data_IF_513162330251
#
_entry.id   IF_513162330251
#
_cell.length_a   1.000
_cell.length_b   1.000
_cell.length_c   1.000
_cell.angle_alpha   90.00
_cell.angle_beta   90.00
_cell.angle_gamma   90.00
#
_symmetry.space_group_name_H-M   'P 1'
#
loop_
_entity.id
_entity.type
_entity.pdbx_description
1 polymer ?
#
# COMPACT_ATOMS: atom_id res chain seq x y z
N UNK A 1 -10.47 5.56 1.42
CA UNK A 1 -10.83 7.19 0.93
C UNK A 1 -11.19 7.26 2.64
N UNK A 2 -11.64 7.29 3.66
CA UNK A 2 -11.89 8.42 4.81
C UNK A 2 -11.07 8.66 5.45
N UNK A 3 -9.64 7.75 5.52
CA UNK A 3 -8.26 8.49 5.78
C UNK A 3 -8.05 9.14 5.19
N UNK A 4 -7.48 8.75 3.71
CA UNK A 4 -7.59 10.24 2.88
C UNK A 4 -8.20 11.36 2.86
N UNK A 5 -9.55 11.21 3.09
CA UNK A 5 -10.27 12.56 3.55
C UNK A 5 -9.50 13.24 5.10
N UNK A 6 -9.57 12.72 6.02
CA UNK A 6 -8.55 12.59 7.28
C UNK A 6 -7.65 13.79 7.38
N UNK A 7 -6.48 13.14 6.40
CA UNK A 7 -5.28 13.93 5.48
C UNK A 7 -5.27 15.33 5.01
N UNK A 8 -6.31 15.25 4.79
CA UNK A 8 -6.95 17.26 4.12
C UNK A 8 -6.81 18.26 5.52
N UNK A 9 -7.02 17.31 6.54
CA UNK A 9 -6.93 18.79 7.67
C UNK A 9 -5.17 18.16 8.81
N UNK A 10 -5.04 19.10 9.24
CA UNK A 10 -4.29 19.39 10.63
C UNK A 10 -4.85 18.95 11.54
N UNK A 11 -5.91 19.32 11.72
CA UNK A 11 -6.57 19.00 13.74
C UNK A 11 -8.08 19.13 13.29
N UNK A 12 -7.99 17.59 12.48
CA UNK A 12 -9.40 17.41 12.30
C UNK A 12 -10.93 16.84 13.23
N UNK A 13 -11.71 17.83 13.30
CA UNK A 13 -13.22 17.45 14.53
C UNK A 13 -13.71 17.34 12.98
N UNK A 14 -14.16 15.82 14.62
CA UNK A 14 -15.62 14.81 13.88
C UNK A 14 -16.68 15.54 14.38
N UNK A 15 -17.81 15.14 13.41
CA UNK A 15 -19.62 15.79 13.98
C UNK A 15 -20.40 14.67 12.95
N UNK A 16 -20.33 13.40 14.31
CA UNK A 16 -21.20 12.17 13.49
C UNK A 16 -22.53 12.45 13.22
N UNK A 17 -23.11 12.58 12.23
CA UNK A 17 -24.52 12.55 12.17
C UNK A 17 -25.31 11.30 11.18
N UNK A 18 -26.51 11.53 11.34
CA UNK A 18 -27.03 9.49 10.90
C UNK A 18 -26.77 9.32 9.38
N UNK A 19 -26.82 10.00 8.77
CA UNK A 19 -25.79 9.78 7.38
C UNK A 19 -24.66 10.06 6.80
N UNK A 20 -23.69 10.57 7.79
CA UNK A 20 -22.35 11.47 7.07
C UNK A 20 -21.75 11.83 8.21
N UNK A 21 -20.57 12.08 8.60
CA UNK A 21 -19.47 12.85 9.26
C UNK A 21 -19.18 14.03 8.18
N UNK A 22 -19.49 15.48 9.30
CA UNK A 22 -18.91 16.58 9.08
C UNK A 22 -17.30 16.58 9.87
N UNK A 23 -16.33 16.72 8.59
CA UNK A 23 -14.89 17.20 9.20
C UNK A 23 -14.71 18.63 8.96
N UNK A 24 -14.04 18.86 9.84
CA UNK A 24 -13.95 20.62 9.60
C UNK A 24 -12.04 20.55 10.65
N UNK A 25 -11.79 22.08 10.20
CA UNK A 25 -10.54 21.91 10.88
C UNK A 25 -10.63 22.77 12.05
N UNK A 26 -10.36 22.65 13.09
CA UNK A 26 -10.48 22.92 14.83
C UNK A 26 -10.24 24.64 14.48
N UNK A 27 -8.93 25.02 13.86
CA UNK A 27 -8.80 26.63 13.99
C UNK A 27 -9.42 27.24 12.71
N UNK A 28 -9.87 26.11 11.71
CA UNK A 28 -10.90 26.96 10.55
C UNK A 28 -12.24 25.76 10.20
N UNK A 29 -13.07 26.47 10.92
CA UNK A 29 -13.66 25.71 11.20
C UNK A 29 -15.08 26.21 9.71
N UNK A 30 -14.67 26.93 8.87
CA UNK A 30 -15.18 27.29 7.61
C UNK A 30 -14.59 26.27 6.27
N UNK A 31 -13.52 25.66 7.12
CA UNK A 31 -12.46 24.62 5.92
C UNK A 31 -13.26 23.04 6.29
N UNK A 32 -14.20 22.84 6.00
CA UNK A 32 -15.06 21.65 6.41
C UNK A 32 -14.96 20.68 4.88
N UNK A 33 -15.64 19.20 5.13
CA UNK A 33 -16.03 18.39 4.35
C UNK A 33 -17.15 17.61 4.63
N UNK A 34 -17.93 16.86 3.83
CA UNK A 34 -19.19 16.36 4.31
C UNK A 34 -18.72 14.74 4.00
N UNK A 35 -18.85 13.83 4.50
CA UNK A 35 -18.42 13.08 3.84
C UNK A 35 -18.84 11.55 4.72
N UNK A 36 -20.14 11.32 3.05
CA UNK A 36 -21.06 10.03 3.27
C UNK A 36 -21.05 8.82 3.70
N UNK A 37 -21.62 8.44 5.05
CA UNK A 37 -21.01 6.62 5.18
C UNK A 37 -21.75 6.23 3.37
N UNK A 38 -21.16 5.04 3.14
CA UNK A 38 -21.23 3.47 2.66
C UNK A 38 -22.51 2.78 3.40
N UNK A 39 -23.61 2.29 2.16
CA UNK A 39 -24.82 1.41 3.00
C UNK A 39 -23.18 0.42 3.56
N UNK A 40 -23.96 -0.54 4.26
CA UNK A 40 -23.30 -1.23 5.46
C UNK A 40 -23.57 -2.56 4.31
N UNK A 41 -24.58 -2.79 3.96
CA UNK A 41 -24.70 -4.05 2.90
C UNK A 41 -23.34 -3.93 1.63
N UNK A 42 -22.75 -2.87 1.29
CA UNK A 42 -21.71 -2.93 0.04
C UNK A 42 -20.37 -2.76 0.74
N UNK A 43 -20.30 -3.01 1.95
CA UNK A 43 -18.85 -2.99 2.93
C UNK A 43 -18.58 -4.26 2.48
N UNK A 44 -17.31 -4.48 2.41
CA UNK A 44 -16.99 -6.29 2.18
C UNK A 44 -15.50 -6.15 3.48
N UNK A 45 -15.79 -6.84 4.28
CA UNK A 45 -14.93 -7.25 5.31
C UNK A 45 -14.53 -8.54 5.61
N UNK A 46 -12.89 -9.04 6.03
CA UNK A 46 -12.82 -10.29 6.11
C UNK A 46 -13.77 -10.81 7.39
N UNK A 47 -14.00 -12.03 7.38
CA UNK A 47 -14.92 -12.52 8.16
C UNK A 47 -13.70 -13.50 9.45
N UNK A 48 -12.66 -13.62 8.83
CA UNK A 48 -11.69 -14.29 9.69
C UNK A 48 -10.63 -14.03 9.79
N UNK A 49 -9.79 -13.67 10.68
CA UNK A 49 -8.45 -13.37 10.77
C UNK A 49 -7.62 -13.81 9.32
N UNK A 50 -6.79 -12.84 8.63
CA UNK A 50 -5.82 -13.15 7.60
C UNK A 50 -4.72 -13.77 8.48
N UNK A 51 -4.17 -14.47 7.72
CA UNK A 51 -2.73 -15.27 8.41
C UNK A 51 -1.85 -15.95 7.22
N UNK A 52 -0.43 -15.66 7.25
CA UNK A 52 0.17 -15.73 6.09
C UNK A 52 0.39 -17.32 5.81
N UNK A 53 0.70 -17.97 5.17
CA UNK A 53 0.40 -18.90 4.56
C UNK A 53 2.02 -19.72 4.28
N UNK A 54 2.78 -18.69 4.08
CA UNK A 54 4.32 -18.96 4.00
C UNK A 54 5.15 -17.40 4.16
N UNK A 55 6.23 -17.06 4.07
CA UNK A 55 6.92 -16.31 4.22
C UNK A 55 8.28 -16.31 3.51
N UNK A 56 8.34 -16.61 1.75
CA UNK A 56 9.58 -16.53 1.59
C UNK A 56 10.44 -15.55 1.34
N UNK A 57 9.54 -14.33 1.30
CA UNK A 57 10.69 -13.11 0.96
C UNK A 57 10.48 -11.85 2.19
N UNK A 58 11.20 -11.23 3.18
CA UNK A 58 11.31 -10.25 3.76
C UNK A 58 12.01 -9.11 3.89
N UNK A 59 11.35 -7.63 3.97
CA UNK A 59 12.28 -6.77 3.71
C UNK A 59 11.69 -5.62 4.79
N UNK A 60 12.29 -4.55 4.80
CA UNK A 60 11.69 -3.61 5.74
C UNK A 60 11.42 -2.07 4.58
N UNK A 61 10.14 -1.87 4.33
CA UNK A 61 10.10 -0.92 3.47
C UNK A 61 9.80 0.65 4.28
N UNK A 62 11.05 1.38 4.17
CA UNK A 62 11.05 2.81 4.52
C UNK A 62 10.05 3.69 4.64
N UNK A 63 9.70 4.89 5.05
CA UNK A 63 9.05 5.75 4.87
C UNK A 63 9.32 6.53 3.98
N UNK A 64 11.03 6.41 3.85
CA UNK A 64 11.11 7.59 2.57
C UNK A 64 11.21 7.00 1.20
N UNK A 65 11.24 5.16 1.17
CA UNK A 65 11.03 4.55 -0.15
C UNK A 65 9.77 4.44 -0.40
N UNK A 66 9.02 3.97 0.33
CA UNK A 66 7.62 4.80 0.24
C UNK A 66 6.65 5.25 -0.20
N UNK A 67 7.34 7.30 0.29
CA UNK A 67 6.95 7.92 -0.65
C UNK A 67 7.67 8.81 -1.55
N UNK A 68 8.82 7.99 -1.66
CA UNK A 68 9.53 8.12 -3.43
C UNK A 68 8.95 7.54 -4.16
N UNK A 69 8.49 5.97 -3.91
CA UNK A 69 7.35 4.96 -4.65
C UNK A 69 6.04 5.49 -5.49
N UNK A 70 5.75 6.22 -4.23
CA UNK A 70 3.96 6.73 -4.28
C UNK A 70 4.26 8.01 -5.39
N UNK A 71 5.12 8.84 -5.30
CA UNK A 71 5.33 10.17 -5.86
C UNK A 71 5.76 9.75 -7.65
N UNK A 72 6.68 8.55 -7.29
CA UNK A 72 7.00 8.15 -8.71
C UNK A 72 5.66 7.82 -9.62
N UNK A 73 5.35 6.91 -8.92
CA UNK A 73 3.93 6.18 -9.52
C UNK A 73 3.23 7.18 -9.98
N UNK A 74 2.51 8.36 -9.23
CA UNK A 74 1.67 9.12 -9.93
C UNK A 74 2.20 10.40 -10.67
N UNK A 75 3.54 10.50 -10.97
CA UNK A 75 4.31 11.52 -11.55
C UNK A 75 4.54 11.11 -13.05
N UNK A 76 4.64 9.44 -13.11
CA UNK A 76 4.37 8.22 -14.30
C UNK A 76 3.36 8.47 -14.74
N UNK A 77 2.31 7.68 -14.28
CA UNK A 77 0.97 7.36 -14.60
C UNK A 77 1.57 5.68 -14.03
N UNK A 78 2.43 5.19 -13.14
CA UNK A 78 2.54 3.86 -13.50
C UNK A 78 1.51 3.22 -12.70
N UNK A 79 0.50 2.19 -12.91
CA UNK A 79 -0.19 1.05 -12.45
C UNK A 79 0.00 0.01 -11.61
N UNK A 80 1.22 -0.29 -11.84
CA UNK A 80 1.84 -1.42 -11.01
C UNK A 80 3.63 -0.89 -10.52
N UNK A 81 3.14 -1.76 -9.14
CA UNK A 81 4.51 -1.81 -8.12
C UNK A 81 5.15 -3.32 -8.83
N UNK A 82 6.29 -3.44 -8.47
CA UNK A 82 6.88 -5.07 -8.63
C UNK A 82 8.42 -5.00 -8.06
N UNK A 83 8.41 -5.64 -6.78
CA UNK A 83 9.15 -6.35 -5.76
C UNK A 83 9.92 -7.81 -6.73
N UNK A 84 10.92 -7.46 -7.38
CA UNK A 84 11.45 -8.34 -8.43
C UNK A 84 13.53 -8.68 -7.67
N UNK A 85 13.93 -9.97 -7.58
CA UNK A 85 15.16 -9.88 -7.46
C UNK A 85 15.55 -10.65 -8.70
N UNK A 86 17.15 -10.00 -9.19
CA UNK A 86 17.93 -10.49 -10.58
C UNK A 86 19.08 -10.15 -9.91
N UNK A 87 19.91 -11.44 -10.05
CA UNK A 87 21.70 -11.53 -10.16
C UNK A 87 21.41 -11.22 -8.67
N UNK A 88 21.11 -11.86 -8.12
CA UNK A 88 21.21 -11.41 -6.46
C UNK A 88 20.67 -9.88 -5.45
N UNK A 89 20.18 -9.03 -6.44
CA UNK A 89 19.92 -7.43 -6.37
C UNK A 89 18.74 -7.73 -6.18
N UNK A 90 17.72 -6.87 -5.21
CA UNK A 90 16.40 -6.75 -5.29
C UNK A 90 16.35 -5.22 -5.12
N UNK A 91 14.72 -5.26 -5.87
CA UNK A 91 14.49 -3.96 -6.48
C UNK A 91 13.39 -3.74 -6.39
N UNK A 92 12.17 -2.38 -5.76
CA UNK A 92 11.00 -2.25 -5.70
C UNK A 92 11.08 -1.18 -7.31
N UNK A 93 10.33 -1.45 -8.53
CA UNK A 93 10.32 -0.75 -9.27
C UNK A 93 8.74 0.09 -9.32
N UNK A 94 8.03 1.05 -9.52
CA UNK A 94 7.12 1.60 -10.78
C UNK A 94 6.90 1.42 -11.70
N UNK A 95 6.20 1.03 -12.79
CA UNK A 95 5.86 0.72 -14.27
C UNK A 95 4.39 0.30 -14.39
N UNK A 96 4.41 0.71 -15.80
CA UNK A 96 3.61 0.15 -16.50
C UNK A 96 3.83 -1.55 -17.02
N UNK A 97 3.97 -2.59 -16.62
CA UNK A 97 3.89 -4.16 -16.81
C UNK A 97 4.10 -4.62 -18.20
N UNK A 98 2.39 -3.93 -19.05
CA UNK A 98 2.23 -3.76 -20.15
C UNK A 98 2.82 -3.68 -21.04
N UNK A 99 3.75 -2.35 -20.56
CA UNK A 99 4.23 -1.28 -21.68
C UNK A 99 5.82 -1.60 -21.30
N UNK A 100 6.70 -2.00 -22.18
CA UNK A 100 8.03 -1.89 -21.67
C UNK A 100 8.24 -0.94 -22.30
N UNK A 101 7.88 0.07 -23.15
CA UNK A 101 8.72 1.65 -23.58
C UNK A 101 8.15 2.36 -22.39
N UNK A 102 7.64 1.85 -21.33
CA UNK A 102 6.47 3.10 -20.58
C UNK A 102 8.04 3.44 -19.64
N UNK A 103 8.03 5.00 -19.31
CA UNK A 103 8.77 5.20 -17.91
C UNK A 103 8.20 4.20 -16.72
N UNK A 104 9.63 4.50 -15.91
CA UNK A 104 9.92 3.92 -14.86
C UNK A 104 10.23 3.92 -13.50
N UNK A 105 10.55 3.60 -12.53
CA UNK A 105 11.25 4.25 -11.72
C UNK A 105 11.19 3.28 -10.35
N UNK A 106 12.69 2.87 -10.18
CA UNK A 106 13.52 1.61 -9.56
C UNK A 106 14.01 1.98 -8.30
N UNK A 107 13.88 1.29 -6.97
CA UNK A 107 14.99 1.60 -5.90
C UNK A 107 15.60 0.13 -5.62
N UNK A 108 16.64 -0.12 -5.01
CA UNK A 108 17.54 -1.14 -4.68
C UNK A 108 16.30 -1.14 -2.93
N UNK A 109 16.33 -2.43 -2.48
CA UNK A 109 16.36 -2.73 -1.59
C UNK A 109 16.81 -3.94 -0.71
N UNK A 110 17.54 -4.04 0.35
CA UNK A 110 17.89 -4.96 1.23
C UNK A 110 16.85 -6.72 1.35
N UNK A 111 16.88 -7.63 0.66
CA UNK A 111 15.53 -8.72 0.94
C UNK A 111 15.99 -9.66 1.43
N UNK A 112 15.45 -10.34 2.59
CA UNK A 112 15.91 -12.10 3.07
C UNK A 112 14.55 -12.50 2.71
N UNK A 113 15.76 -13.74 2.49
CA UNK A 113 14.96 -14.90 1.14
C UNK A 113 15.43 -15.81 0.22
N UNK A 114 15.77 -16.89 -0.31
CA UNK A 114 15.93 -17.36 -0.68
C UNK A 114 15.26 -17.03 -2.49
N UNK A 115 15.82 -17.68 -3.60
CA UNK A 115 15.60 -17.79 -4.87
C UNK A 115 15.07 -16.53 -5.45
N UNK A 116 14.61 -16.07 -7.09
CA UNK A 116 14.01 -15.67 -7.74
C UNK A 116 12.96 -14.88 -7.85
N UNK A 117 12.82 -13.99 -7.75
CA UNK A 117 11.04 -13.28 -7.92
C UNK A 117 10.77 -12.43 -9.00
N UNK A 118 9.11 -12.65 -8.99
CA UNK A 118 8.88 -11.28 -9.23
C UNK A 118 7.42 -11.20 -8.55
N UNK A 119 7.19 -10.26 -7.64
CA UNK A 119 5.86 -10.07 -6.97
C UNK A 119 5.07 -8.76 -7.64
N UNK A 120 4.03 -8.39 -8.30
CA UNK A 120 3.73 -7.53 -8.90
C UNK A 120 2.45 -7.19 -7.80
N UNK A 121 2.46 -5.58 -7.76
CA UNK A 121 0.74 -5.19 -6.54
C UNK A 121 0.28 -3.83 -8.31
N UNK A 122 -0.69 -3.96 -7.23
CA UNK A 122 -1.33 -2.64 -7.90
C UNK A 122 -1.56 -1.99 -6.84
N UNK A 123 -0.54 -0.19 -7.59
CA UNK A 123 -0.29 0.56 -6.87
C UNK A 123 -1.93 1.48 -6.05
N UNK A 124 -2.74 1.38 -7.19
CA UNK A 124 -4.18 1.81 -6.35
C UNK A 124 -4.09 0.87 -5.22
N UNK A 125 -3.98 -0.31 -4.84
CA UNK A 125 -3.61 -1.04 -3.67
C UNK A 125 -2.67 -0.69 -2.62
N UNK A 126 -1.94 0.22 -2.68
CA UNK A 126 -0.47 0.50 -2.10
C UNK A 126 -0.96 1.65 -1.16
N UNK A 127 -2.39 1.86 -0.58
CA UNK A 127 -2.95 2.71 0.11
C UNK A 127 -2.51 2.71 1.67
N UNK A 128 -1.13 2.95 2.04
CA UNK A 128 -0.53 2.66 3.58
C UNK A 128 -0.24 3.93 3.79
N UNK A 129 -0.35 4.09 5.01
CA UNK A 129 -0.54 5.58 6.00
C UNK A 129 1.11 5.75 5.99
N UNK A 130 1.49 6.68 5.91
CA UNK A 130 2.98 6.97 6.29
C UNK A 130 3.12 6.42 7.42
N UNK A 131 4.86 5.79 7.50
CA UNK A 131 5.51 4.43 8.34
C UNK A 131 6.33 3.85 7.70
N UNK A 132 7.19 3.60 8.52
CA UNK A 132 8.18 2.32 8.36
C UNK A 132 7.41 1.12 8.49
N UNK A 133 7.46 0.08 7.37
CA UNK A 133 7.11 -1.28 7.29
C UNK A 133 7.78 -2.48 7.24
N UNK A 134 7.60 -3.34 8.27
CA UNK A 134 7.99 -4.63 7.70
C UNK A 134 7.53 -5.42 7.42
N UNK A 135 7.55 -5.87 6.06
CA UNK A 135 7.25 -6.62 4.96
C UNK A 135 7.55 -8.20 4.78
N UNK A 136 6.17 -8.74 5.08
CA UNK A 136 6.47 -10.63 4.51
C UNK A 136 5.55 -10.80 2.86
N UNK A 137 6.21 -11.57 2.23
CA UNK A 137 5.51 -12.05 0.86
C UNK A 137 5.36 -13.22 0.92
N UNK A 138 4.36 -14.03 0.69
CA UNK A 138 4.36 -15.23 0.29
C UNK A 138 4.10 -15.75 -1.28
N UNK A 139 4.80 -16.91 -1.44
CA UNK A 139 4.74 -17.56 -2.94
C UNK A 139 2.85 -17.51 -3.33
N UNK A 140 1.88 -17.51 -2.33
CA UNK A 140 0.78 -17.86 -2.33
C UNK A 140 -0.14 -16.46 -2.46
N UNK A 141 0.27 -15.21 -3.16
CA UNK A 141 -0.29 -14.23 -3.87
C UNK A 141 -0.86 -13.42 -2.69
N UNK A 142 -0.01 -13.29 -1.42
CA UNK A 142 -0.32 -12.43 -0.52
C UNK A 142 0.53 -11.69 0.30
N UNK A 143 0.74 -10.41 0.54
CA UNK A 143 1.67 -9.80 1.16
C UNK A 143 1.14 -8.83 2.50
N UNK A 144 1.94 -8.98 3.61
CA UNK A 144 1.74 -8.68 5.15
C UNK A 144 3.06 -7.43 5.68
N UNK A 145 2.20 -6.35 5.43
CA UNK A 145 3.07 -4.65 6.20
C UNK A 145 2.46 -4.72 7.43
N UNK A 146 3.56 -4.96 8.22
CA UNK A 146 3.35 -3.99 9.59
C UNK A 146 3.94 -2.75 9.81
N UNK A 147 2.95 -1.76 9.98
CA UNK A 147 3.78 -0.69 10.64
C UNK A 147 4.59 -0.95 11.83
N UNK A 148 6.00 -0.44 12.03
CA UNK A 148 6.92 -0.24 13.11
C UNK A 148 6.48 0.39 14.14
N UNK A 149 5.88 1.53 13.80
CA UNK A 149 5.61 2.79 15.05
C UNK A 149 4.05 2.62 15.78
N UNK A 150 3.07 1.68 15.32
CA UNK A 150 1.58 1.84 15.35
C UNK A 150 1.15 0.15 15.46
N UNK A 151 0.23 -0.04 16.19
CA UNK A 151 -1.03 -0.92 15.59
C UNK A 151 -1.67 -1.07 14.62
N UNK A 152 -0.83 -0.91 13.34
CA UNK A 152 -1.61 -0.84 11.84
C UNK A 152 -0.82 -2.03 11.07
N UNK A 153 -1.75 -2.86 10.35
CA UNK A 153 -1.20 -3.89 9.75
C UNK A 153 -1.87 -3.78 8.50
N UNK A 154 -1.78 -3.96 7.08
CA UNK A 154 -2.47 -4.30 5.93
C UNK A 154 -1.58 -5.73 5.29
N UNK A 155 -3.00 -6.23 4.85
CA UNK A 155 -2.99 -7.46 3.91
C UNK A 155 -3.41 -7.23 2.21
N UNK A 156 -2.19 -7.61 1.53
CA UNK A 156 -2.31 -6.83 -0.38
C UNK A 156 -2.49 -7.88 -0.90
N UNK A 157 -3.33 -8.47 -1.62
CA UNK A 157 -3.04 -9.64 -2.18
C UNK A 157 -1.81 -9.12 -3.25
N UNK A 158 -1.26 -10.06 -4.55
CA UNK A 158 -0.58 -10.01 -5.09
C UNK A 158 -1.54 -10.21 -6.49
N UNK A 159 -0.75 -9.58 -7.58
CA UNK A 159 -1.37 -10.09 -9.01
C UNK A 159 -0.91 -11.75 -9.31
N UNK A 160 -1.93 -12.60 -10.10
CA UNK A 160 -1.80 -13.57 -10.20
C UNK A 160 -0.50 -13.93 -10.76
N UNK A 161 0.03 -12.95 -12.02
CA UNK A 161 1.17 -13.54 -12.75
C UNK A 161 2.76 -13.72 -12.10
N UNK A 162 2.70 -12.80 -10.63
CA UNK A 162 3.48 -13.24 -9.60
C UNK A 162 4.15 -14.59 -9.45
N UNK A 163 5.74 -14.52 -9.68
CA UNK A 163 6.48 -15.74 -9.78
C UNK A 163 7.80 -15.85 -8.40
N UNK A 164 8.00 -16.76 -8.07
CA UNK A 164 8.78 -17.41 -6.60
C UNK A 164 9.27 -19.04 -6.96
N UNK A 165 10.77 -19.18 -7.40
CA UNK A 165 11.37 -20.04 -7.51
C UNK A 165 12.53 -20.06 -6.89
N UNK A 166 12.88 -21.36 -6.13
CA UNK A 166 13.93 -21.53 -5.36
C UNK A 166 15.05 -21.94 -6.13
#
# INVERSE_FOLDING_TARGET
EFLGALSLFTSPVLDFNGSHVMISEETKPTTKMKYFYSDPSVVTSPSKMITMPSEEVKFTMSNEDLSKLKRAAGAIGAPDMVLERKDDVSSLTVKDKKNDTANNYSLDVDTVGDGQFNFFFKVENMKLLDGTYDVEISSKNISHYKNKSSDVEYWIALEPESTYTV
#
